data_IF_633573888330
#
_entry.id   IF_633573888330
#
_cell.length_a   1.000
_cell.length_b   1.000
_cell.length_c   1.000
_cell.angle_alpha   90.00
_cell.angle_beta   90.00
_cell.angle_gamma   90.00
#
_symmetry.space_group_name_H-M   'P 1'
#
loop_
_entity.id
_entity.type
_entity.pdbx_description
1 polymer ?
#
# COMPACT_ATOMS: atom_id res chain seq x y z
N UNK A 1 -21.08 0.04 4.71
CA UNK A 1 -20.91 1.31 3.95
C UNK A 1 -21.25 0.51 2.74
N UNK A 2 -22.03 1.62 1.73
CA UNK A 2 -22.13 0.99 0.42
C UNK A 2 -21.23 1.75 -0.49
N UNK A 3 -20.20 0.93 -1.65
CA UNK A 3 -18.99 1.92 -1.78
C UNK A 3 -20.20 2.35 -3.01
N UNK A 4 -19.53 3.99 -3.20
CA UNK A 4 -20.20 4.72 -3.96
C UNK A 4 -19.35 5.07 -4.96
N UNK A 5 -19.29 4.36 -6.16
CA UNK A 5 -18.89 4.67 -7.42
C UNK A 5 -18.24 6.53 -7.37
N UNK A 6 -18.94 7.22 -7.45
CA UNK A 6 -18.68 8.85 -7.86
C UNK A 6 -18.11 8.99 -6.34
N UNK A 7 -17.94 8.56 -5.11
CA UNK A 7 -17.34 9.23 -4.33
C UNK A 7 -15.55 8.94 -4.18
N UNK A 8 -16.05 7.44 -5.10
CA UNK A 8 -14.32 6.48 -5.46
C UNK A 8 -13.49 7.17 -6.54
N UNK A 9 -14.51 7.83 -7.16
CA UNK A 9 -13.73 9.11 -8.39
C UNK A 9 -13.03 9.73 -8.16
N UNK A 10 -13.70 10.68 -7.12
CA UNK A 10 -13.43 11.88 -6.92
C UNK A 10 -12.02 11.86 -5.55
N UNK A 11 -11.70 10.33 -5.33
CA UNK A 11 -10.50 10.75 -4.24
C UNK A 11 -9.16 10.83 -4.91
N UNK A 12 -8.14 11.01 -4.34
CA UNK A 12 -7.09 11.50 -5.06
C UNK A 12 -6.12 9.86 -4.89
N UNK A 13 -5.21 9.96 -6.83
CA UNK A 13 -4.94 9.05 -6.98
C UNK A 13 -3.54 9.13 -6.20
N UNK A 14 -3.22 7.81 -5.47
CA UNK A 14 -2.20 7.87 -4.90
C UNK A 14 -0.59 6.92 -5.54
N UNK A 15 -1.32 6.28 -6.65
CA UNK A 15 -0.10 6.04 -7.11
C UNK A 15 0.09 6.83 -8.73
N UNK A 16 0.98 7.58 -8.82
CA UNK A 16 0.98 8.16 -9.82
C UNK A 16 0.99 8.02 -11.29
N UNK A 17 1.44 8.81 -12.29
CA UNK A 17 1.07 7.91 -13.74
C UNK A 17 2.49 7.76 -13.91
N UNK A 18 3.87 8.15 -13.67
CA UNK A 18 5.22 7.75 -14.01
C UNK A 18 5.52 6.43 -13.91
N UNK A 19 4.88 5.43 -13.47
CA UNK A 19 5.20 4.29 -13.59
C UNK A 19 5.72 3.98 -15.31
N UNK A 20 6.46 2.60 -14.78
CA UNK A 20 6.87 2.00 -16.26
C UNK A 20 6.11 0.53 -16.21
N UNK A 21 4.92 0.72 -16.57
CA UNK A 21 4.06 -0.62 -16.48
C UNK A 21 3.77 -0.48 -17.98
N UNK A 22 3.43 -1.86 -18.46
CA UNK A 22 3.05 -2.49 -19.85
C UNK A 22 1.26 -1.61 -20.22
N UNK A 23 1.36 -1.13 -21.14
CA UNK A 23 0.47 -0.51 -21.80
C UNK A 23 -1.01 -1.67 -21.44
N UNK A 24 -1.96 -1.69 -20.66
CA UNK A 24 -2.95 -2.25 -20.77
C UNK A 24 -2.54 -3.49 -19.34
N UNK A 25 -1.57 -3.15 -18.66
CA UNK A 25 -1.25 -4.18 -17.44
C UNK A 25 -2.42 -3.78 -16.55
N UNK A 26 -2.93 -4.82 -16.23
CA UNK A 26 -3.70 -4.76 -15.01
C UNK A 26 -3.36 -4.21 -13.74
N UNK A 27 -2.04 -4.78 -13.13
CA UNK A 27 -1.51 -4.49 -11.78
C UNK A 27 -1.53 -2.98 -11.85
N UNK A 28 -1.07 -1.79 -12.18
CA UNK A 28 -2.06 -0.73 -12.01
C UNK A 28 -3.19 -0.05 -11.68
N UNK A 29 -4.29 -0.94 -11.79
CA UNK A 29 -5.64 -1.09 -12.19
C UNK A 29 -5.54 -1.31 -10.30
N UNK A 30 -5.48 -2.60 -10.17
CA UNK A 30 -5.71 -3.19 -8.65
C UNK A 30 -4.87 -2.69 -7.74
N UNK A 31 -3.76 -1.92 -7.89
CA UNK A 31 -3.22 -1.13 -6.85
C UNK A 31 -3.70 -0.11 -6.70
N UNK A 32 -4.57 1.02 -7.69
CA UNK A 32 -5.43 2.41 -7.46
C UNK A 32 -6.40 1.91 -6.78
N UNK A 33 -6.87 0.59 -7.50
CA UNK A 33 -8.09 0.17 -6.81
C UNK A 33 -8.44 -0.14 -5.40
N UNK A 34 -7.13 -0.76 -4.49
CA UNK A 34 -7.02 -0.94 -3.08
C UNK A 34 -6.43 0.17 -2.56
N UNK A 35 -5.76 1.39 -2.95
CA UNK A 35 -5.44 2.44 -2.62
C UNK A 35 -6.67 3.54 -2.67
N UNK A 36 -7.06 3.44 -2.81
CA UNK A 36 -8.68 4.03 -3.22
C UNK A 36 -9.50 3.82 -2.42
N UNK A 37 -9.98 2.64 -1.79
CA UNK A 37 -10.44 1.66 -0.48
C UNK A 37 -10.60 2.64 0.92
N UNK A 38 -8.88 2.80 0.66
CA UNK A 38 -8.74 4.02 2.08
C UNK A 38 -9.39 4.96 2.27
N UNK A 39 -9.18 5.30 2.98
CA UNK A 39 -9.97 6.77 3.79
C UNK A 39 -9.00 7.71 3.50
N UNK A 40 -9.19 8.98 3.23
CA UNK A 40 -8.54 10.27 3.06
C UNK A 40 -7.00 10.46 3.98
N UNK A 41 -8.12 10.18 4.98
CA UNK A 41 -7.09 10.41 6.21
C UNK A 41 -5.97 9.33 6.37
N UNK A 42 -6.15 8.09 5.98
CA UNK A 42 -5.32 7.11 6.32
C UNK A 42 -4.18 7.23 5.64
N UNK A 43 -3.09 6.87 6.72
CA UNK A 43 -1.61 7.02 5.74
C UNK A 43 -1.64 5.61 5.57
N UNK A 44 -0.68 5.49 4.39
CA UNK A 44 -0.25 3.73 3.77
C UNK A 44 1.18 3.74 3.91
N UNK A 45 1.23 2.51 4.58
CA UNK A 45 2.99 2.01 4.02
C UNK A 45 2.66 0.83 3.45
N UNK A 46 3.43 0.99 2.28
CA UNK A 46 3.33 -0.11 0.73
C UNK A 46 4.83 -0.28 0.97
N UNK A 47 4.52 -2.12 1.35
CA UNK A 47 5.70 -2.93 0.93
C UNK A 47 5.48 -3.92 -0.08
N UNK A 48 6.75 -3.60 -1.09
CA UNK A 48 6.01 -4.61 -2.22
C UNK A 48 7.96 -5.76 -2.57
N UNK A 49 7.47 -7.07 -2.71
CA UNK A 49 8.20 -7.91 -2.93
C UNK A 49 8.11 -7.46 -4.79
N UNK A 50 10.12 -8.27 -4.89
CA UNK A 50 10.68 -7.70 -5.94
C UNK A 50 9.55 -8.23 -7.10
N UNK A 51 9.13 -7.86 -8.26
CA UNK A 51 8.41 -7.86 -9.63
C UNK A 51 8.20 -7.17 -10.28
N UNK A 52 7.57 -7.04 -11.07
CA UNK A 52 6.73 -6.05 -12.34
C UNK A 52 6.58 -4.97 -11.90
N UNK A 53 5.51 -5.05 -10.34
CA UNK A 53 4.50 -3.69 -9.80
C UNK A 53 5.68 -3.06 -9.19
N UNK A 54 6.59 -4.19 -8.49
CA UNK A 54 8.06 -2.88 -7.80
C UNK A 54 8.92 -2.33 -8.83
N UNK A 55 9.31 -2.93 -9.49
CA UNK A 55 10.71 -2.80 -10.23
C UNK A 55 9.88 -1.41 -11.63
N UNK A 56 8.34 -1.62 -11.39
CA UNK A 56 8.31 -0.63 -13.03
C UNK A 56 7.40 0.90 -11.81
N UNK A 57 7.85 0.84 -10.51
CA UNK A 57 7.12 1.84 -10.00
C UNK A 57 7.89 2.60 -9.12
N UNK A 58 9.71 2.03 -8.86
CA UNK A 58 10.17 2.62 -8.05
C UNK A 58 11.60 2.77 -9.19
N UNK A 59 11.86 3.76 -9.44
CA UNK A 59 13.25 4.21 -10.21
C UNK A 59 14.14 5.34 -9.58
N UNK A 60 15.08 4.71 -9.00
CA UNK A 60 16.22 5.67 -8.19
C UNK A 60 16.51 6.55 -9.19
N UNK A 61 16.19 7.86 -8.76
CA UNK A 61 16.03 8.78 -7.22
C UNK A 61 13.87 8.84 -7.57
N UNK A 62 13.40 8.24 -8.29
CA UNK A 62 11.74 8.79 -8.53
C UNK A 62 11.02 8.09 -8.00
N UNK A 63 9.96 7.87 -7.71
CA UNK A 63 9.11 6.89 -7.40
C UNK A 63 7.80 7.27 -8.03
N UNK A 64 6.34 6.49 -8.21
CA UNK A 64 5.30 6.28 -8.63
C UNK A 64 4.67 6.82 -7.70
N UNK A 65 5.07 6.23 -6.07
CA UNK A 65 4.26 5.99 -4.98
C UNK A 65 4.08 7.65 -4.13
N UNK A 66 2.88 7.57 -3.66
CA UNK A 66 2.74 9.15 -2.94
C UNK A 66 2.54 8.23 -1.38
N UNK A 67 2.40 7.65 -1.38
CA UNK A 67 2.50 6.91 0.10
C UNK A 67 3.81 6.09 0.81
N UNK A 68 4.29 6.13 1.88
CA UNK A 68 5.34 5.30 2.06
C UNK A 68 5.65 3.91 1.55
N UNK A 69 6.75 3.74 1.32
CA UNK A 69 7.20 2.68 -0.17
C UNK A 69 8.47 2.04 0.31
N UNK A 70 8.38 0.84 0.42
CA UNK A 70 9.17 -0.28 1.08
C UNK A 70 9.56 -1.01 -0.08
N UNK A 71 10.70 -1.26 -0.42
CA UNK A 71 11.29 -2.00 -1.61
C UNK A 71 11.60 -3.59 -0.58
N UNK A 72 11.33 -4.49 -1.13
CA UNK A 72 11.80 -6.03 -0.49
C UNK A 72 12.02 -7.22 -1.73
N UNK A 73 13.14 -8.06 -1.42
CA UNK A 73 13.41 -9.28 -2.11
C UNK A 73 11.89 -9.98 -2.20
N UNK A 74 12.45 -10.48 -3.69
CA UNK A 74 11.21 -11.53 -3.65
C UNK A 74 10.46 -12.07 -2.83
N UNK A 75 10.36 -13.02 -2.11
CA UNK A 75 9.73 -13.25 -1.11
C UNK A 75 9.25 -12.54 0.84
N UNK A 76 10.02 -11.29 0.70
CA UNK A 76 10.51 -10.84 1.94
C UNK A 76 8.84 -9.99 2.23
N UNK A 77 8.18 -9.19 1.43
CA UNK A 77 7.02 -8.38 1.47
C UNK A 77 6.52 -8.45 2.63
N UNK A 78 5.92 -9.62 3.34
CA UNK A 78 5.01 -10.09 4.35
C UNK A 78 5.88 -9.67 5.74
N UNK A 79 7.14 -10.50 5.54
CA UNK A 79 7.71 -10.47 7.00
C UNK A 79 8.27 -9.14 7.04
N UNK A 80 8.52 -7.89 6.25
CA UNK A 80 8.76 -6.77 6.30
C UNK A 80 7.78 -6.13 6.82
N UNK A 81 6.66 -6.25 6.04
CA UNK A 81 5.07 -5.53 6.72
C UNK A 81 5.19 -5.91 8.03
N UNK A 82 5.11 -7.41 8.36
CA UNK A 82 4.75 -7.43 9.65
C UNK A 82 5.46 -6.75 10.80
N UNK A 83 6.65 -7.19 10.44
CA UNK A 83 8.07 -6.24 11.56
C UNK A 83 7.65 -4.57 11.28
N UNK A 84 6.72 -4.24 10.46
CA UNK A 84 6.48 -2.44 10.99
C UNK A 84 5.36 -2.29 11.65
N UNK A 85 4.68 -3.16 11.50
CA UNK A 85 3.41 -2.81 11.25
C UNK A 85 3.55 -3.46 13.47
N UNK A 86 4.32 -3.92 13.99
CA UNK A 86 4.70 -4.57 14.89
C UNK A 86 5.23 -3.70 15.53
N UNK A 87 6.89 -2.72 15.31
CA UNK A 87 6.78 -1.27 15.55
C UNK A 87 5.85 -0.46 15.62
N UNK A 88 4.87 -0.12 14.70
CA UNK A 88 4.01 0.93 15.12
C UNK A 88 3.45 0.61 15.70
N UNK A 89 2.97 -0.55 16.41
CA UNK A 89 1.80 -0.89 18.15
C UNK A 89 2.58 -0.16 18.96
N UNK A 90 4.07 -0.66 18.82
CA UNK A 90 4.97 -0.49 19.91
C UNK A 90 4.88 0.81 20.12
N UNK A 91 5.34 2.29 19.22
CA UNK A 91 5.58 3.46 19.09
C UNK A 91 4.20 3.90 19.52
N UNK A 92 2.44 3.24 18.97
CA UNK A 92 1.21 4.03 19.42
C UNK A 92 1.19 3.69 20.91
N UNK A 93 1.66 2.52 21.26
CA UNK A 93 1.44 2.31 23.06
C UNK A 93 2.12 3.47 23.73
N UNK A 94 3.62 3.72 23.15
CA UNK A 94 4.02 4.62 23.89
C UNK A 94 3.62 6.06 23.64
N UNK A 95 2.45 6.57 23.01
CA UNK A 95 2.10 7.83 22.97
C UNK A 95 3.22 9.17 22.37
N UNK A 96 4.12 7.68 20.70
CA UNK A 96 5.16 8.88 20.25
C UNK A 96 4.15 8.89 18.85
N UNK A 97 2.94 7.95 18.70
CA UNK A 97 2.51 8.15 17.15
C UNK A 97 0.94 8.52 17.28
N UNK A 98 0.44 9.14 16.75
CA UNK A 98 -1.77 9.68 16.98
C UNK A 98 -1.82 8.89 15.59
N UNK A 99 -1.14 9.00 14.18
CA UNK A 99 -1.77 9.00 13.41
C UNK A 99 -2.21 7.25 13.28
N UNK A 100 -3.41 7.20 12.58
CA UNK A 100 -3.62 5.84 11.65
C UNK A 100 -3.28 5.43 10.85
N UNK A 101 -2.20 4.68 10.23
CA UNK A 101 -1.24 3.96 9.43
C UNK A 101 -2.12 2.38 9.14
N UNK A 102 -1.87 1.98 7.89
CA UNK A 102 -2.42 1.12 6.92
C UNK A 102 -1.32 0.70 6.45
N UNK A 103 -1.38 -1.03 6.46
CA UNK A 103 0.20 -1.88 5.89
C UNK A 103 -0.39 -2.23 4.95
N UNK A 104 0.68 -2.35 3.59
CA UNK A 104 -0.53 -3.00 2.68
C UNK A 104 0.73 -3.96 2.00
N UNK A 105 0.92 -4.84 1.97
CA UNK A 105 1.82 -5.86 1.29
C UNK A 105 1.23 -6.28 -0.26
N UNK A 106 2.07 -5.87 -1.06
CA UNK A 106 2.07 -6.53 -2.57
C UNK A 106 3.36 -7.40 -2.82
N UNK A 107 2.54 -8.87 -3.09
CA UNK A 107 3.51 -9.73 -3.62
C UNK A 107 3.20 -9.76 -5.13
N UNK A 108 4.36 -10.04 -6.14
CA UNK A 108 3.91 -10.21 -7.51
C UNK A 108 2.48 -9.57 -8.09
N UNK A 109 1.64 -10.34 -8.99
CA UNK A 109 0.25 -9.96 -9.27
C UNK A 109 -0.58 -10.34 -8.15
N UNK A 110 -0.50 -11.02 -7.30
CA UNK A 110 -1.01 -12.09 -6.04
C UNK A 110 -1.64 -10.41 -5.08
N UNK A 111 -2.47 -10.11 -4.71
CA UNK A 111 -2.45 -9.37 -3.61
C UNK A 111 -2.63 -10.16 -2.53
N UNK A 112 -1.93 -10.35 -1.38
CA UNK A 112 -1.96 -10.68 -0.06
C UNK A 112 -2.29 -9.58 1.01
N UNK A 113 -3.91 -9.36 0.98
CA UNK A 113 -4.02 -8.96 2.25
C UNK A 113 -4.03 -9.56 3.14
N UNK A 114 -2.99 -9.29 4.06
CA UNK A 114 -2.63 -10.04 5.14
C UNK A 114 -3.96 -9.14 6.10
N UNK A 115 -4.51 -9.67 6.96
CA UNK A 115 -5.48 -9.66 7.71
C UNK A 115 -5.69 -8.36 8.85
N UNK A 116 -6.69 -7.27 6.95
CA UNK A 116 -6.92 -6.20 7.30
C UNK A 116 -8.24 -6.45 7.58
N UNK A 117 -9.04 -7.23 7.94
CA UNK A 117 -10.22 -7.35 8.75
C UNK A 117 -10.30 -7.48 9.85
N UNK A 118 -8.90 -7.86 10.97
CA UNK A 118 -9.18 -8.54 11.87
C UNK A 118 -8.69 -7.26 12.76
N UNK A 119 -8.26 -6.56 12.51
CA UNK A 119 -7.73 -5.52 13.62
C UNK A 119 -8.31 -4.32 14.06
N UNK A 120 -9.69 -4.01 13.53
CA UNK A 120 -10.45 -2.52 13.94
C UNK A 120 -12.01 -3.16 14.73
N UNK A 121 -11.60 -4.60 15.38
CA UNK A 121 -12.56 -5.26 16.06
C UNK A 121 -12.20 -5.03 17.58
N UNK A 122 -11.63 -4.60 18.15
CA UNK A 122 -11.62 -3.88 19.68
C UNK A 122 -11.31 -2.70 19.85
#
# INVERSE_FOLDING_TARGET
MAYSLKENLMKEDRLSGGHRMCAGCGSPIAVRTVLRALNPEDKAVVCSATSCLEVSTFMYPYTAWKDSFIHNAFENAAATISGVETAYRAMKKRGKLVDTFKFIAFRSARLVLSDWFKIDQK
#
